data_IF_249296366912
#
_entry.id   IF_249296366912
#
_cell.length_a   1.000
_cell.length_b   1.000
_cell.length_c   1.000
_cell.angle_alpha   90.00
_cell.angle_beta   90.00
_cell.angle_gamma   90.00
#
_symmetry.space_group_name_H-M   'P 1'
#
loop_
_entity.id
_entity.type
_entity.pdbx_description
1 polymer ?
#
# COMPACT_ATOMS: atom_id res chain seq x y z
N UNK A 1 7.59 15.48 9.01
CA UNK A 1 6.58 14.55 9.38
C UNK A 1 5.13 15.27 9.54
N UNK A 2 4.55 15.88 8.94
CA UNK A 2 3.03 16.14 9.12
C UNK A 2 1.68 14.85 9.25
N UNK A 3 0.93 14.55 10.04
CA UNK A 3 -0.14 13.65 10.24
C UNK A 3 -1.51 14.32 9.37
N UNK A 4 -1.85 13.44 8.45
CA UNK A 4 -3.25 14.18 7.58
C UNK A 4 -4.29 13.52 8.35
N UNK A 5 -4.29 12.02 8.15
CA UNK A 5 -5.19 11.45 8.96
C UNK A 5 -4.89 10.26 10.10
N UNK A 6 -5.70 10.08 10.89
CA UNK A 6 -5.30 9.16 11.95
C UNK A 6 -6.80 8.19 12.32
N UNK A 7 -6.20 6.68 12.17
CA UNK A 7 -7.54 6.00 12.60
C UNK A 7 -8.13 5.97 14.03
N UNK A 8 -9.10 6.15 14.04
CA UNK A 8 -9.83 5.83 15.06
C UNK A 8 -10.07 4.51 15.23
N UNK A 9 -9.88 3.83 16.50
CA UNK A 9 -10.14 2.24 17.29
C UNK A 9 -11.89 1.88 16.12
N UNK A 10 -12.71 2.80 16.66
CA UNK A 10 -14.19 2.48 15.80
C UNK A 10 -14.21 1.96 14.45
N UNK A 11 -13.09 2.49 14.04
CA UNK A 11 -12.69 2.10 12.08
C UNK A 11 -12.24 0.52 12.25
N UNK A 12 -11.26 0.59 13.09
CA UNK A 12 -10.42 -0.99 12.46
C UNK A 12 -11.31 -1.72 12.04
N UNK A 13 -12.79 -1.85 13.14
CA UNK A 13 -13.35 -2.99 12.72
C UNK A 13 -13.82 -3.13 11.13
N UNK A 14 -14.25 -1.48 10.48
CA UNK A 14 -14.26 -1.98 8.69
C UNK A 14 -12.65 -2.32 7.77
N UNK A 15 -12.23 -2.43 8.66
CA UNK A 15 -10.88 -2.62 7.83
C UNK A 15 -10.66 -4.29 8.29
N UNK A 16 -11.20 -4.86 8.86
CA UNK A 16 -11.06 -6.19 8.62
C UNK A 16 -11.66 -7.29 7.61
N UNK A 17 -12.58 -6.23 7.21
CA UNK A 17 -13.11 -7.17 5.64
C UNK A 17 -12.58 -6.46 5.14
N UNK A 18 -11.65 -7.68 3.93
CA UNK A 18 -10.23 -7.15 2.91
C UNK A 18 -11.22 -6.95 2.07
N UNK A 19 -10.43 -5.52 0.98
CA UNK A 19 -11.18 -4.86 -0.05
C UNK A 19 -11.35 -5.82 -1.24
N UNK A 20 -10.82 -7.06 -1.78
CA UNK A 20 -10.19 -7.98 -2.35
C UNK A 20 -10.99 -9.23 -1.92
N UNK A 21 -10.54 -10.37 -2.81
CA UNK A 21 -10.49 -11.52 -2.43
C UNK A 21 -9.20 -11.68 -1.61
N UNK A 22 -9.02 -12.72 -0.98
CA UNK A 22 -7.96 -13.37 -0.20
C UNK A 22 -7.44 -14.39 -1.03
N UNK A 23 -6.01 -14.21 -1.31
CA UNK A 23 -5.52 -15.97 -2.21
C UNK A 23 -4.14 -16.06 -1.22
N UNK A 24 -3.85 -17.70 -1.70
CA UNK A 24 -2.91 -17.84 -0.51
C UNK A 24 -1.83 -18.37 -1.70
N UNK A 25 -1.93 -18.14 -2.84
CA UNK A 25 -1.15 -18.65 -4.32
C UNK A 25 -0.68 -17.35 -5.07
N UNK A 26 -0.12 -17.12 -4.77
CA UNK A 26 1.01 -15.62 -5.33
C UNK A 26 0.89 -15.85 -6.80
N UNK A 27 0.92 -17.12 -7.61
CA UNK A 27 1.22 -17.32 -8.60
C UNK A 27 -0.23 -17.16 -9.44
N UNK A 28 -1.30 -17.27 -8.76
CA UNK A 28 -3.07 -17.27 -9.08
C UNK A 28 -2.95 -15.41 -9.02
N UNK A 29 -2.43 -14.56 -7.49
CA UNK A 29 -3.18 -13.60 -7.78
C UNK A 29 -2.36 -12.67 -9.00
N UNK A 30 -0.65 -13.07 -9.15
CA UNK A 30 0.30 -11.98 -10.03
C UNK A 30 -0.24 -12.67 -11.49
N UNK A 31 -1.03 -13.80 -11.99
CA UNK A 31 -2.04 -13.96 -13.19
C UNK A 31 -3.19 -13.14 -13.58
N UNK A 32 -3.52 -12.90 -12.42
CA UNK A 32 -5.12 -12.06 -12.95
C UNK A 32 -4.73 -10.26 -12.58
N UNK A 33 -3.43 -10.21 -12.17
CA UNK A 33 -3.00 -8.96 -11.41
C UNK A 33 -3.51 -7.88 -12.72
N UNK A 34 -3.33 -7.06 -12.53
CA UNK A 34 -3.88 -5.43 -13.64
C UNK A 34 -2.06 -4.78 -13.47
N UNK A 35 -2.20 -3.41 -14.18
CA UNK A 35 -0.81 -2.82 -14.15
C UNK A 35 -1.37 -1.19 -13.82
N UNK A 36 -0.82 -0.24 -13.07
CA UNK A 36 0.31 -0.46 -12.22
C UNK A 36 -0.11 -2.07 -11.01
N UNK A 37 0.83 -2.65 -10.46
CA UNK A 37 0.77 -3.65 -9.64
C UNK A 37 1.89 -2.81 -8.34
N UNK A 38 0.91 -2.73 -7.61
CA UNK A 38 1.32 -1.84 -5.86
C UNK A 38 1.19 -2.97 -5.21
N UNK A 39 2.01 -3.12 -4.10
CA UNK A 39 2.24 -4.22 -2.85
C UNK A 39 2.63 -3.20 -1.95
N UNK A 40 1.49 -3.69 -0.88
CA UNK A 40 1.96 -3.26 0.51
C UNK A 40 2.26 -4.49 1.73
N UNK A 41 2.97 -4.18 2.07
CA UNK A 41 3.39 -4.97 3.41
C UNK A 41 4.98 -5.78 2.80
N UNK A 42 5.66 -6.28 3.34
CA UNK A 42 6.70 -6.82 3.37
C UNK A 42 6.92 -8.02 2.69
N UNK A 43 5.99 -9.01 3.03
CA UNK A 43 5.87 -10.61 2.88
C UNK A 43 5.17 -10.66 1.41
N UNK A 44 3.83 -9.52 1.61
CA UNK A 44 3.81 -9.57 0.15
C UNK A 44 4.53 -9.36 -1.20
N UNK A 45 5.01 -8.19 -0.98
CA UNK A 45 6.16 -7.61 -2.09
C UNK A 45 7.43 -8.47 -1.88
N UNK A 46 7.45 -9.63 -0.92
CA UNK A 46 8.82 -10.49 -1.30
C UNK A 46 7.86 -11.88 -2.13
N UNK A 47 7.13 -12.37 -1.70
CA UNK A 47 6.61 -13.24 -2.54
C UNK A 47 6.21 -12.80 -4.23
N UNK A 48 6.43 -11.50 -4.84
CA UNK A 48 5.87 -10.96 -5.83
C UNK A 48 7.28 -10.61 -6.11
N UNK A 49 8.63 -10.27 -5.82
CA UNK A 49 9.47 -10.68 -5.96
C UNK A 49 9.76 -11.93 -6.11
N UNK A 50 10.07 -12.86 -5.64
CA UNK A 50 10.26 -14.39 -5.55
C UNK A 50 9.97 -15.15 -7.04
N UNK A 51 8.86 -15.04 -7.59
CA UNK A 51 7.70 -15.28 -8.48
C UNK A 51 8.88 -14.29 -9.54
N UNK A 52 9.33 -14.00 -9.56
CA UNK A 52 10.18 -12.85 -10.77
C UNK A 52 9.15 -11.97 -11.33
N UNK A 53 8.47 -11.05 -10.61
CA UNK A 53 7.42 -9.93 -10.77
C UNK A 53 7.99 -8.70 -10.20
N UNK A 54 8.39 -7.56 -10.75
CA UNK A 54 9.11 -6.36 -9.86
C UNK A 54 7.41 -5.68 -9.91
N UNK A 55 6.48 -5.37 -8.56
CA UNK A 55 5.70 -4.15 -8.65
C UNK A 55 6.12 -2.91 -8.82
N UNK A 56 5.21 -2.01 -9.80
CA UNK A 56 5.81 -0.80 -9.86
C UNK A 56 5.79 0.16 -8.98
N UNK A 57 5.01 0.04 -7.36
CA UNK A 57 5.41 0.73 -6.59
C UNK A 57 4.81 -0.69 -5.37
N UNK A 58 6.20 -0.45 -4.73
CA UNK A 58 6.35 -1.57 -3.17
C UNK A 58 6.24 -0.41 -1.83
N UNK A 59 5.60 -0.53 -0.77
CA UNK A 59 5.69 -0.21 0.08
C UNK A 59 5.78 -0.99 1.50
N UNK A 60 7.01 -0.52 2.19
CA UNK A 60 7.56 -1.68 3.27
C UNK A 60 7.73 -1.18 4.22
N UNK A 61 7.56 -1.46 5.77
CA UNK A 61 8.22 -1.01 7.01
C UNK A 61 9.30 -1.32 7.18
N UNK A 62 9.54 -0.93 8.24
CA UNK A 62 11.22 -1.07 9.12
C UNK A 62 10.99 -2.01 9.99
N UNK A 63 9.71 -2.42 10.63
CA UNK A 63 9.33 -2.79 11.77
C UNK A 63 9.53 -4.21 11.08
N UNK A 64 8.55 -4.87 10.29
CA UNK A 64 9.41 -6.47 10.29
C UNK A 64 10.40 -6.91 10.18
N UNK A 65 11.40 -5.75 9.52
CA UNK A 65 12.91 -6.20 9.37
C UNK A 65 13.46 -6.31 10.33
N UNK A 66 13.08 -5.74 11.73
CA UNK A 66 13.65 -5.68 12.99
C UNK A 66 13.36 -7.07 13.60
N UNK A 67 11.84 -7.51 13.52
CA UNK A 67 11.23 -8.22 14.49
C UNK A 67 11.53 -9.85 13.72
N UNK A 68 11.48 -10.17 12.57
CA UNK A 68 11.20 -11.49 12.27
C UNK A 68 11.55 -12.20 10.81
N UNK A 69 11.97 -10.98 10.15
CA UNK A 69 11.97 -11.50 8.67
C UNK A 69 13.35 -12.08 8.44
N UNK A 70 13.13 -12.92 7.65
CA UNK A 70 14.32 -14.36 7.18
C UNK A 70 15.21 -13.30 6.91
N UNK A 71 16.89 -13.39 7.07
CA UNK A 71 18.01 -13.30 5.70
C UNK A 71 17.33 -12.95 4.56
N UNK A 72 17.21 -14.30 3.90
CA UNK A 72 15.94 -13.94 2.70
C UNK A 72 15.30 -13.33 2.06
N UNK A 73 14.67 -12.47 3.21
CA UNK A 73 13.23 -11.42 2.48
C UNK A 73 13.67 -10.07 2.26
N UNK A 74 14.58 -10.13 3.34
CA UNK A 74 15.74 -8.92 3.17
C UNK A 74 16.90 -9.15 2.12
N UNK A 75 17.16 -9.91 1.65
CA UNK A 75 17.58 -10.31 0.57
C UNK A 75 17.61 -9.85 -0.63
N UNK A 76 16.24 -10.12 -0.55
CA UNK A 76 15.19 -9.81 -2.02
C UNK A 76 14.51 -8.34 -1.72
N UNK A 77 13.92 -8.05 -0.86
CA UNK A 77 13.43 -6.98 -0.92
C UNK A 77 14.28 -5.88 -0.83
N UNK A 78 15.44 -5.75 -1.75
CA UNK A 78 16.65 -4.72 -1.88
C UNK A 78 16.43 -3.34 -2.06
N UNK A 79 17.06 -2.53 -2.10
CA UNK A 79 17.07 -0.83 -3.30
C UNK A 79 17.68 -1.63 -4.71
N UNK A 80 18.33 -1.96 -4.79
CA UNK A 80 18.70 -2.43 -6.25
C UNK A 80 17.44 -3.53 -7.02
N UNK A 81 16.54 -4.14 -6.24
CA UNK A 81 15.35 -4.26 -6.88
C UNK A 81 14.69 -3.51 -7.84
N UNK A 82 14.39 -2.31 -7.30
CA UNK A 82 13.76 -1.06 -7.97
C UNK A 82 14.85 0.01 -8.69
N UNK A 83 14.19 1.04 -9.29
CA UNK A 83 14.52 1.97 -10.38
C UNK A 83 14.76 3.13 -9.12
N UNK A 84 14.32 3.31 -8.31
CA UNK A 84 14.23 4.15 -7.24
C UNK A 84 13.77 3.66 -5.44
N UNK A 85 14.08 4.80 -4.56
CA UNK A 85 13.85 4.40 -3.41
C UNK A 85 13.43 5.26 -2.73
N UNK A 86 12.20 5.27 -1.79
CA UNK A 86 12.03 6.76 -1.55
C UNK A 86 12.52 5.91 0.36
N UNK A 87 11.74 7.16 1.26
CA UNK A 87 11.86 6.61 2.41
C UNK A 87 11.13 8.01 3.27
N UNK A 88 10.25 7.57 4.08
CA UNK A 88 8.73 8.12 4.70
C UNK A 88 8.68 8.03 6.05
N UNK A 89 8.33 8.83 7.05
CA UNK A 89 7.88 8.33 8.52
C UNK A 89 6.25 8.09 8.57
N UNK A 90 6.13 6.76 8.51
CA UNK A 90 5.03 7.42 8.90
C UNK A 90 4.08 6.33 10.48
N UNK A 91 3.67 7.58 11.22
CA UNK A 91 3.84 6.35 12.72
C UNK A 91 2.54 5.76 12.55
N UNK A 92 2.17 4.56 13.99
CA UNK A 92 0.92 3.99 13.68
C UNK A 92 -0.12 4.58 14.03
N UNK A 93 -1.08 3.67 13.19
CA UNK A 93 -2.60 4.15 13.25
C UNK A 93 -2.59 5.64 11.70
N UNK A 94 -1.52 6.28 11.25
CA UNK A 94 -1.62 6.88 10.71
C UNK A 94 -1.58 7.08 9.07
N UNK A 95 -1.65 8.52 8.42
CA UNK A 95 -1.50 8.73 6.65
C UNK A 95 -0.67 9.85 7.08
N UNK A 96 0.32 10.14 6.52
CA UNK A 96 1.31 11.72 6.64
C UNK A 96 1.21 11.91 5.49
N UNK A 97 1.36 13.38 5.50
CA UNK A 97 1.70 14.14 4.28
C UNK A 97 2.78 13.47 3.11
N UNK A 98 4.03 12.71 3.92
CA UNK A 98 5.20 12.46 3.24
C UNK A 98 4.54 11.09 2.80
N UNK A 99 4.04 9.83 3.39
CA UNK A 99 3.58 8.68 2.76
C UNK A 99 2.33 9.13 1.85
N UNK A 100 1.49 9.81 1.66
CA UNK A 100 0.48 10.33 0.53
C UNK A 100 1.22 11.15 -0.26
N UNK A 101 2.34 11.99 -0.52
CA UNK A 101 2.91 12.27 -1.63
C UNK A 101 4.17 11.54 -2.22
N UNK A 102 4.72 10.63 -1.65
CA UNK A 102 5.44 9.93 -2.02
C UNK A 102 5.04 8.41 -2.55
N UNK A 103 3.48 8.37 -2.64
CA UNK A 103 2.65 7.19 -3.38
C UNK A 103 2.34 7.55 -4.22
N UNK A 104 1.88 9.03 -4.43
CA UNK A 104 1.40 9.64 -5.69
C UNK A 104 2.48 9.69 -6.51
N UNK A 105 3.57 10.34 -5.70
CA UNK A 105 5.11 10.63 -7.02
C UNK A 105 5.44 9.02 -7.70
N UNK A 106 5.01 8.07 -6.64
CA UNK A 106 5.52 6.62 -7.35
C UNK A 106 4.55 6.20 -8.34
N UNK A 107 3.13 6.50 -8.29
CA UNK A 107 2.37 5.98 -9.49
C UNK A 107 2.18 6.80 -10.63
N UNK A 108 2.59 8.09 -10.59
CA UNK A 108 2.81 8.77 -11.61
C UNK A 108 4.26 8.42 -11.85
N UNK A 109 4.97 7.59 -11.52
CA UNK A 109 6.18 6.82 -11.82
C UNK A 109 5.98 6.31 -13.11
N UNK A 110 6.73 5.91 -14.30
CA UNK A 110 6.92 5.32 -15.64
C UNK A 110 8.05 3.88 -14.99
N UNK A 111 8.69 3.91 -13.95
CA UNK A 111 9.50 3.16 -13.39
C UNK A 111 8.93 2.24 -11.89
N UNK A 112 10.02 1.98 -11.82
CA UNK A 112 9.38 0.93 -10.53
C UNK A 112 10.08 1.81 -8.96
N UNK A 113 9.19 1.95 -7.76
CA UNK A 113 9.36 2.47 -6.63
C UNK A 113 9.79 1.68 -5.59
N UNK A 114 10.09 1.91 -4.70
CA UNK A 114 10.67 0.60 -3.35
C UNK A 114 10.17 2.00 -2.59
N UNK A 115 9.07 2.18 -2.20
CA UNK A 115 8.45 3.63 -0.43
C UNK A 115 9.10 2.76 0.72
N UNK A 116 9.98 2.41 1.48
CA UNK A 116 10.46 2.57 2.79
C UNK A 116 9.97 3.11 4.00
N UNK A 117 9.15 2.88 4.51
CA UNK A 117 8.38 3.17 5.47
C UNK A 117 8.97 3.13 7.32
N UNK A 118 9.31 4.31 7.65
CA UNK A 118 9.94 4.21 8.83
C UNK A 118 8.67 4.18 9.94
N UNK A 119 7.97 2.95 10.19
CA UNK A 119 7.05 3.06 10.80
C UNK A 119 5.82 2.08 10.67
N UNK A 120 4.71 2.16 10.27
CA UNK A 120 3.25 1.44 9.96
C UNK A 120 3.14 1.88 8.16
N UNK A 121 2.99 0.84 7.73
CA UNK A 121 2.54 0.99 6.04
C UNK A 121 1.22 0.12 6.28
N UNK A 122 0.22 -0.35 6.86
CA UNK A 122 -0.74 -1.18 7.19
C UNK A 122 -1.90 -0.21 6.24
N UNK A 123 -1.74 0.70 7.03
CA UNK A 123 -2.79 1.84 6.44
C UNK A 123 -2.52 2.58 4.91
N UNK A 124 -1.64 1.88 4.18
CA UNK A 124 -1.24 2.74 3.14
C UNK A 124 -1.71 1.86 1.49
N UNK A 125 -2.55 0.60 2.12
CA UNK A 125 -3.26 0.28 0.99
C UNK A 125 -4.53 1.09 0.68
N UNK A 126 -4.87 1.72 1.74
CA UNK A 126 -6.05 2.66 1.40
C UNK A 126 -6.12 3.71 0.96
N UNK A 127 -5.03 4.63 0.77
CA UNK A 127 -4.33 5.76 -0.51
C UNK A 127 -4.05 5.08 -1.35
N UNK A 128 -3.49 3.81 -1.34
CA UNK A 128 -2.92 3.09 -2.55
C UNK A 128 -4.23 2.74 -3.68
N UNK A 129 -5.64 2.46 -3.29
CA UNK A 129 -6.40 1.91 -3.84
C UNK A 129 -7.36 3.48 -4.43
N UNK A 130 -7.17 4.06 -3.37
CA UNK A 130 -7.69 5.69 -3.72
C UNK A 130 -7.03 6.10 -5.08
N UNK A 131 -6.00 6.01 -5.10
CA UNK A 131 -4.94 6.94 -6.19
C UNK A 131 -4.47 6.16 -7.29
N UNK A 132 -4.68 4.63 -7.08
CA UNK A 132 -4.20 4.28 -8.25
C UNK A 132 -5.29 4.42 -9.34
N UNK A 133 -4.79 4.16 -10.67
CA UNK A 133 -5.66 4.09 -12.03
C UNK A 133 -6.66 2.90 -11.80
N UNK A 134 -7.60 3.18 -12.62
CA UNK A 134 -8.60 1.60 -12.73
C UNK A 134 -7.85 1.12 -13.37
N UNK A 135 -7.82 -0.21 -13.16
CA UNK A 135 -7.69 -1.81 -13.34
C UNK A 135 -6.09 -1.66 -12.84
N UNK A 136 -5.46 -1.10 -11.87
CA UNK A 136 -4.31 -1.08 -11.25
C UNK A 136 -4.79 -2.34 -10.12
N UNK A 137 -3.75 -2.97 -10.07
CA UNK A 137 -3.72 -4.20 -8.61
C UNK A 137 -3.23 -3.50 -7.81
N UNK A 138 -3.87 -3.47 -6.21
CA UNK A 138 -3.14 -3.03 -5.64
C UNK A 138 -3.17 -4.69 -4.49
N UNK A 139 -1.98 -4.98 -3.83
CA UNK A 139 -1.97 -6.49 -3.38
C UNK A 139 -1.63 -6.05 -1.69
N UNK A 140 -1.77 -6.48 -0.85
CA UNK A 140 -1.87 -5.92 0.68
C UNK A 140 -2.08 -7.60 1.56
N UNK A 141 -0.56 -7.58 2.71
CA UNK A 141 -1.38 -9.04 3.56
C UNK A 141 -2.65 -8.83 4.67
N UNK A 142 -3.59 -9.87 4.54
CA UNK A 142 -4.23 -9.80 5.72
C UNK A 142 -3.61 -11.25 6.50
N UNK A 143 -3.68 -10.69 8.15
CA UNK A 143 -3.47 -11.39 8.82
C UNK A 143 -4.20 -12.49 8.93
N UNK A 144 -2.94 -14.03 8.96
CA UNK A 144 -3.14 -15.46 9.66
C UNK A 144 -3.94 -15.78 7.92
N UNK A 145 -4.65 -15.06 6.88
CA UNK A 145 -5.86 -15.77 5.83
C UNK A 145 -4.82 -15.42 4.51
N UNK A 146 -3.44 -14.39 3.93
CA UNK A 146 -2.76 -14.64 2.90
C UNK A 146 -3.01 -13.08 1.95
N UNK A 147 -2.57 -13.11 0.93
CA UNK A 147 -2.88 -11.51 0.11
C UNK A 147 -3.95 -11.50 -0.29
N UNK A 148 -4.36 -10.16 -0.05
CA UNK A 148 -5.76 -9.48 -0.77
C UNK A 148 -5.81 -9.10 -1.77
N UNK A 149 -5.94 -9.40 -2.95
CA UNK A 149 -5.98 -8.82 -4.26
C UNK A 149 -7.14 -8.09 -4.57
N UNK A 150 -6.79 -6.45 -4.58
CA UNK A 150 -7.85 -5.57 -5.25
C UNK A 150 -7.65 -5.41 -6.37
N UNK A 151 -8.41 -5.26 -7.25
CA UNK A 151 -8.58 -4.95 -8.57
C UNK A 151 -9.28 -3.46 -8.33
N UNK A 152 -8.66 -2.76 -8.73
CA UNK A 152 -9.03 -0.71 -8.84
C UNK A 152 -10.18 -0.38 -9.52
N UNK A 153 -10.99 -0.09 -9.01
CA UNK A 153 -12.24 0.53 -10.15
C UNK A 153 -13.00 1.52 -8.89
N UNK A 154 -14.61 1.79 -9.24
CA UNK A 154 -15.40 2.51 -8.91
C UNK A 154 -15.76 2.26 -7.54
N UNK A 155 -16.15 0.95 -7.31
CA UNK A 155 -16.92 0.22 -6.35
C UNK A 155 -16.00 0.57 -4.54
N UNK A 156 -14.87 -0.37 -5.28
CA UNK A 156 -13.70 -0.42 -4.00
C UNK A 156 -13.16 1.02 -3.56
N UNK A 157 -12.79 1.87 -4.71
CA UNK A 157 -12.58 3.29 -4.27
C UNK A 157 -13.80 4.19 -3.36
N UNK A 158 -14.65 3.93 -4.14
CA UNK A 158 -15.93 4.63 -2.92
C UNK A 158 -15.82 4.23 -1.81
N UNK A 159 -15.76 2.72 -1.53
CA UNK A 159 -15.40 2.03 -0.21
C UNK A 159 -14.29 2.80 0.81
N UNK A 160 -12.97 2.53 -0.13
CA UNK A 160 -12.06 3.63 0.51
C UNK A 160 -12.21 4.95 0.81
N UNK A 161 -12.64 5.53 0.19
CA UNK A 161 -13.16 7.10 -0.26
C UNK A 161 -14.24 7.42 1.27
N UNK A 162 -14.90 6.50 1.26
CA UNK A 162 -15.86 6.58 2.87
C UNK A 162 -14.74 6.78 3.91
N UNK A 163 -13.91 5.35 3.53
CA UNK A 163 -13.43 5.01 5.32
C UNK A 163 -12.23 6.46 5.02
N UNK A 164 -11.40 6.82 4.51
CA UNK A 164 -10.68 8.29 4.62
C UNK A 164 -11.13 9.10 5.46
N UNK A 165 -12.80 9.23 4.61
CA UNK A 165 -13.71 10.83 4.79
C UNK A 165 -14.07 10.38 6.21
N UNK A 166 -13.74 9.01 6.98
CA UNK A 166 -14.50 9.02 8.36
C UNK A 166 -12.81 9.12 9.38
N UNK A 167 -11.84 9.56 8.63
CA UNK A 167 -10.37 9.06 9.84
C UNK A 167 -10.82 10.61 10.37
N UNK A 168 -10.01 10.89 11.46
CA UNK A 168 -9.69 12.07 12.08
C UNK A 168 -8.32 12.53 11.35
N UNK A 169 -9.20 14.00 10.93
CA UNK A 169 -8.08 14.77 10.24
C UNK A 169 -8.24 15.45 9.20
N UNK A 170 -7.48 15.93 7.80
CA UNK A 170 -7.80 17.29 7.15
C UNK A 170 -7.95 16.13 5.86
N UNK A 171 -9.06 16.07 5.55
CA UNK A 171 -9.16 14.77 4.85
C UNK A 171 -9.21 15.61 3.44
N UNK A 172 -9.87 16.71 3.00
CA UNK A 172 -9.52 17.61 2.13
C UNK A 172 -7.56 17.66 1.33
N UNK A 173 -7.13 18.19 2.66
CA UNK A 173 -5.47 18.29 2.54
C UNK A 173 -4.70 16.57 1.72
N UNK A 174 -5.87 15.17 2.40
CA UNK A 174 -5.42 13.97 2.45
C UNK A 174 -5.59 13.62 0.60
N UNK A 175 -6.47 14.84 0.38
CA UNK A 175 -7.24 13.96 -1.34
C UNK A 175 -6.17 15.00 -1.98
N UNK A 176 -5.77 16.22 -1.67
CA UNK A 176 -5.46 17.02 -2.55
C UNK A 176 -3.52 16.35 -3.02
N UNK A 177 -3.18 15.88 -1.57
CA UNK A 177 -1.89 15.08 -1.85
C UNK A 177 -1.80 13.81 -2.76
N UNK A 178 -2.76 13.18 -2.86
CA UNK A 178 -3.08 12.30 -3.75
C UNK A 178 -3.57 12.97 -5.05
N UNK A 179 -3.45 13.82 -4.73
CA UNK A 179 -4.02 14.58 -6.43
C UNK A 179 -5.89 14.07 -6.87
N UNK A 180 -6.39 13.81 -6.00
CA UNK A 180 -7.95 13.39 -6.36
C UNK A 180 -8.72 14.55 -5.53
N UNK A 181 -8.36 16.21 -5.58
CA UNK A 181 -8.56 16.97 -6.13
C UNK A 181 -9.76 17.14 -7.04
N UNK A 182 -11.16 17.75 -6.81
CA UNK A 182 -12.37 17.93 -7.19
C UNK A 182 -12.81 16.63 -8.24
N UNK A 183 -12.85 15.40 -7.54
CA UNK A 183 -13.78 14.53 -7.83
C UNK A 183 -15.03 14.56 -6.83
#
# INVERSE_FOLDING_TARGET
>A
MTTVLELQPELREALKDPFGPVETDTERVLAAAGSPLVTVGDIVTYHVLEAGVTPDVALVDERTKRATVDDEVSAVVNDASFDRVATVVNPPGTLTADLLAALREALADDGTTLVRVDGEEDLAALPAIAAAPDGASVLYGQPDEGVVHVTVGDEVRDRVGSILARMTGDTDRALELLGLDGV
#
